data_IF_808996712089
#
_entry.id   IF_808996712089
#
_cell.length_a   1.000
_cell.length_b   1.000
_cell.length_c   1.000
_cell.angle_alpha   90.00
_cell.angle_beta   90.00
_cell.angle_gamma   90.00
#
_symmetry.space_group_name_H-M   'P 1'
#
loop_
_entity.id
_entity.type
_entity.pdbx_description
1 polymer ?
#
# COMPACT_ATOMS: atom_id res chain seq x y z
N UNK A 1 -13.41 6.32 28.59
CA UNK A 1 -12.77 6.06 26.45
C UNK A 1 -13.96 6.71 26.04
N UNK A 2 -13.83 7.60 25.22
CA UNK A 2 -14.47 8.48 24.09
C UNK A 2 -14.46 7.94 23.02
N UNK A 3 -15.40 7.02 22.07
CA UNK A 3 -15.11 6.80 21.22
C UNK A 3 -14.95 8.09 19.88
N UNK A 4 -13.53 8.02 19.35
CA UNK A 4 -13.72 9.60 18.56
C UNK A 4 -15.16 9.54 17.63
N UNK A 5 -15.31 10.73 17.34
CA UNK A 5 -16.57 11.17 16.46
C UNK A 5 -16.09 11.57 15.42
N UNK A 6 -16.83 10.47 14.49
CA UNK A 6 -15.84 10.98 12.73
C UNK A 6 -16.97 11.86 12.64
N UNK A 7 -16.65 13.23 11.79
CA UNK A 7 -17.45 13.86 11.33
C UNK A 7 -17.34 13.40 9.52
N UNK A 8 -18.70 14.20 9.41
CA UNK A 8 -19.08 14.01 7.96
C UNK A 8 -18.27 14.88 6.72
N UNK A 9 -17.20 15.16 7.90
CA UNK A 9 -16.01 16.19 7.48
C UNK A 9 -15.07 15.49 7.17
N UNK A 10 -14.70 14.15 7.36
CA UNK A 10 -13.73 13.20 7.48
C UNK A 10 -13.52 12.05 6.83
N UNK A 11 -14.87 12.45 6.27
CA UNK A 11 -14.83 11.70 4.78
C UNK A 11 -14.14 12.74 3.17
N UNK A 12 -13.81 11.81 2.75
CA UNK A 12 -13.18 11.76 1.48
C UNK A 12 -14.18 12.89 0.45
N UNK A 13 -14.13 14.17 -0.38
CA UNK A 13 -14.88 14.71 -1.06
C UNK A 13 -15.64 14.31 -2.11
N UNK A 14 -14.81 12.88 -2.19
CA UNK A 14 -15.32 12.34 -3.68
C UNK A 14 -15.06 10.72 -3.58
N UNK A 15 -15.37 9.73 -4.08
CA UNK A 15 -15.10 8.42 -4.12
C UNK A 15 -13.81 8.50 -4.53
N UNK A 16 -13.76 9.13 -5.74
CA UNK A 16 -12.18 8.64 -6.42
C UNK A 16 -11.06 9.07 -5.42
N UNK A 17 -11.38 10.16 -4.78
CA UNK A 17 -10.10 10.88 -3.93
C UNK A 17 -10.34 9.89 -2.15
N UNK A 18 -10.74 9.05 -1.92
CA UNK A 18 -11.17 8.19 -0.86
C UNK A 18 -10.54 6.93 -1.29
N UNK A 19 -10.59 6.20 -2.55
CA UNK A 19 -9.79 5.67 -2.90
C UNK A 19 -8.66 5.47 -3.42
N UNK A 20 -7.65 6.90 -3.51
CA UNK A 20 -6.84 7.48 -3.84
C UNK A 20 -5.84 7.24 -2.40
N UNK A 21 -6.83 7.48 -1.44
CA UNK A 21 -6.40 8.18 -0.23
C UNK A 21 -6.07 6.59 0.46
N UNK A 22 -6.96 5.91 0.18
CA UNK A 22 -6.62 4.32 0.81
C UNK A 22 -5.91 3.64 0.44
N UNK A 23 -5.59 4.11 -0.94
CA UNK A 23 -4.17 3.48 -1.62
C UNK A 23 -2.86 3.55 -1.14
N UNK A 24 -2.82 5.18 -0.79
CA UNK A 24 -1.79 5.64 -0.16
C UNK A 24 -1.80 5.13 0.62
N UNK A 25 -2.56 4.87 2.08
CA UNK A 25 -2.47 4.87 3.21
C UNK A 25 -2.45 2.82 3.00
N UNK A 26 -2.38 2.08 2.28
CA UNK A 26 -2.26 0.66 2.16
C UNK A 26 -0.44 0.75 1.82
N UNK A 27 -0.04 1.75 0.73
CA UNK A 27 1.36 1.80 0.41
C UNK A 27 2.43 1.91 1.53
N UNK A 28 1.50 2.95 2.70
CA UNK A 28 2.36 3.44 3.69
C UNK A 28 2.38 2.47 5.29
N UNK A 29 1.58 1.47 4.90
CA UNK A 29 1.27 0.08 6.00
C UNK A 29 2.29 -0.84 5.58
N UNK A 30 2.19 -1.28 4.15
CA UNK A 30 3.27 -1.72 3.71
C UNK A 30 4.50 -1.41 3.58
N UNK A 31 4.93 -0.40 3.64
CA UNK A 31 6.46 -0.03 3.58
C UNK A 31 6.82 -0.10 5.53
N UNK A 32 5.73 0.24 6.39
CA UNK A 32 5.81 0.25 7.73
C UNK A 32 5.98 -1.51 7.85
N UNK A 33 5.28 -2.23 7.37
CA UNK A 33 5.87 -3.91 7.80
C UNK A 33 6.92 -4.16 7.39
N UNK A 34 7.55 -3.85 6.13
CA UNK A 34 8.89 -4.08 5.55
C UNK A 34 9.65 -3.55 6.41
N UNK A 35 9.87 -2.55 6.92
CA UNK A 35 10.87 -1.79 7.95
C UNK A 35 10.83 -2.59 9.08
N UNK A 36 9.66 -3.04 9.89
CA UNK A 36 9.48 -3.61 11.15
C UNK A 36 9.93 -4.95 10.68
N UNK A 37 9.77 -6.19 9.79
CA UNK A 37 10.03 -7.35 9.43
C UNK A 37 11.61 -7.45 9.16
N UNK A 38 12.30 -6.04 8.42
CA UNK A 38 13.88 -6.23 8.36
C UNK A 38 14.39 -5.94 10.25
N UNK A 39 14.02 -5.25 10.94
CA UNK A 39 14.48 -4.66 12.10
C UNK A 39 14.30 -5.80 13.15
N UNK A 40 12.86 -6.99 12.41
CA UNK A 40 13.17 -7.88 13.46
C UNK A 40 13.92 -9.20 12.92
N UNK A 41 14.30 -9.00 12.02
CA UNK A 41 15.37 -10.33 11.48
C UNK A 41 13.99 -11.54 10.58
N UNK A 42 12.79 -10.89 10.49
CA UNK A 42 11.78 -11.69 9.53
C UNK A 42 12.08 -11.37 8.79
N UNK A 43 10.87 -12.76 7.51
CA UNK A 43 10.91 -12.70 6.39
C UNK A 43 9.62 -11.72 6.23
N UNK A 44 9.77 -10.19 4.97
CA UNK A 44 9.04 -9.50 4.64
C UNK A 44 7.37 -10.13 4.35
N UNK A 45 6.53 -9.75 4.64
CA UNK A 45 5.13 -10.15 4.27
C UNK A 45 4.93 -10.19 2.44
N UNK A 46 4.60 -11.22 1.57
CA UNK A 46 4.45 -11.05 0.42
C UNK A 46 3.33 -9.97 0.29
N UNK A 47 3.70 -9.15 -1.01
CA UNK A 47 3.48 -8.17 -1.54
C UNK A 47 2.05 -8.50 -2.11
N UNK A 48 1.14 -7.97 -1.63
CA UNK A 48 -0.38 -7.86 -2.05
C UNK A 48 0.02 -7.44 -4.03
N UNK A 49 -1.03 -8.58 -4.44
CA UNK A 49 -0.67 -8.67 -6.26
C UNK A 49 -0.84 -7.82 -7.11
N UNK A 50 -0.26 -7.08 -7.49
CA UNK A 50 -0.52 -5.69 -8.25
C UNK A 50 -1.28 -6.12 -9.43
N UNK A 51 -2.20 -6.13 -9.54
CA UNK A 51 -2.87 -6.31 -10.70
C UNK A 51 -3.89 -5.57 -11.50
N UNK A 52 -4.96 -5.20 -10.39
CA UNK A 52 -6.52 -4.48 -11.18
C UNK A 52 -7.06 -3.15 -10.12
N UNK A 53 -6.02 -2.55 -9.73
CA UNK A 53 -6.66 -0.92 -9.50
C UNK A 53 -6.10 -0.01 -10.44
N UNK A 54 -7.02 0.44 -10.64
CA UNK A 54 -6.52 1.90 -11.89
C UNK A 54 -6.81 2.66 -10.90
N UNK A 55 -6.80 2.85 -9.85
CA UNK A 55 -6.43 4.23 -8.70
C UNK A 55 -5.04 4.22 -8.05
N UNK A 56 -4.22 2.48 -8.12
CA UNK A 56 -2.92 2.51 -7.65
C UNK A 56 -2.23 3.13 -8.18
N UNK A 57 -1.61 4.42 -8.24
CA UNK A 57 -0.55 4.88 -8.61
C UNK A 57 0.68 4.83 -8.13
N UNK A 58 1.30 3.18 -9.17
CA UNK A 58 2.64 2.66 -8.43
C UNK A 58 3.75 4.13 -8.44
N UNK A 59 4.45 4.58 -7.19
CA UNK A 59 5.63 5.37 -7.67
C UNK A 59 7.08 4.29 -8.39
N UNK A 60 7.89 5.13 -9.20
CA UNK A 60 8.82 4.26 -9.76
C UNK A 60 9.61 3.54 -9.60
N UNK A 61 9.93 3.83 -7.94
CA UNK A 61 10.93 2.59 -7.18
C UNK A 61 9.79 1.49 -7.10
N UNK A 62 8.61 1.54 -6.86
CA UNK A 62 7.44 0.20 -6.43
C UNK A 62 7.73 -0.65 -8.47
N UNK A 63 7.44 0.21 -9.25
CA UNK A 63 7.46 0.00 -10.43
C UNK A 63 8.90 -0.72 -10.74
N UNK A 64 10.07 -0.56 -10.78
CA UNK A 64 11.36 -1.51 -10.84
C UNK A 64 11.26 -1.97 -10.19
N UNK A 65 10.90 -2.53 -8.57
CA UNK A 65 10.52 -3.25 -7.76
C UNK A 65 9.50 -4.87 -8.40
N UNK A 66 8.60 -3.98 -8.70
CA UNK A 66 7.98 -4.98 -9.35
C UNK A 66 7.99 -5.96 -10.41
N UNK A 67 8.83 -5.05 -11.46
CA UNK A 67 9.33 -6.10 -12.63
C UNK A 67 10.41 -6.48 -12.27
N UNK A 68 11.08 -6.57 -11.64
CA UNK A 68 12.25 -7.09 -11.10
C UNK A 68 11.98 -8.65 -10.66
N UNK A 69 10.73 -8.48 -9.93
CA UNK A 69 10.02 -10.00 -9.35
C UNK A 69 9.32 -10.53 -10.12
N UNK A 70 8.95 -10.14 -11.51
CA UNK A 70 8.29 -10.69 -12.20
C UNK A 70 9.03 -11.35 -12.80
N UNK A 71 10.61 -11.17 -13.14
CA UNK A 71 11.58 -11.77 -13.68
C UNK A 71 12.07 -12.74 -13.15
N UNK A 72 12.46 -12.92 -12.08
CA UNK A 72 12.62 -14.16 -10.93
C UNK A 72 11.15 -15.06 -10.64
N UNK A 73 10.12 -14.48 -10.93
CA UNK A 73 9.28 -15.67 -11.22
C UNK A 73 9.19 -16.44 -12.38
N UNK A 74 9.64 -16.26 -13.60
CA UNK A 74 9.73 -16.74 -14.92
C UNK A 74 11.36 -17.77 -15.44
N UNK A 75 12.15 -17.99 -14.35
CA UNK A 75 13.24 -18.42 -14.27
C UNK A 75 12.77 -19.85 -13.37
#
# INVERSE_FOLDING_TARGET
>A
MSAAQISSHDYAATPEQGIVECCRLSDAMQRWSKACAQALGLSPLPCPPPFDNPFRRMSPIDRATALSRKADVAR
#
